data_IF_619080596140
#
_entry.id   IF_619080596140
#
_cell.length_a   1.000
_cell.length_b   1.000
_cell.length_c   1.000
_cell.angle_alpha   90.00
_cell.angle_beta   90.00
_cell.angle_gamma   90.00
#
_symmetry.space_group_name_H-M   'P 1'
#
loop_
_entity.id
_entity.type
_entity.pdbx_description
1 polymer ?
#
# COMPACT_ATOMS: atom_id res chain seq x y z
N UNK A 1 -21.58 14.87 -9.47
CA UNK A 1 -21.58 13.55 -9.64
C UNK A 1 -22.25 13.32 -8.27
N UNK A 2 -23.45 12.57 -8.56
CA UNK A 2 -23.98 12.09 -7.15
C UNK A 2 -23.98 10.61 -6.96
N UNK A 3 -23.06 9.64 -7.06
CA UNK A 3 -23.13 8.71 -6.42
C UNK A 3 -23.05 8.22 -5.20
N UNK A 4 -24.06 7.78 -4.44
CA UNK A 4 -24.13 6.98 -3.34
C UNK A 4 -22.72 6.65 -2.48
N UNK A 5 -21.92 6.90 -2.28
CA UNK A 5 -21.04 6.07 -1.33
C UNK A 5 -21.50 4.98 -1.01
N UNK A 6 -21.09 3.93 -0.71
CA UNK A 6 -21.22 2.79 0.29
C UNK A 6 -20.33 2.95 1.12
N UNK A 7 -20.34 3.24 2.80
CA UNK A 7 -19.51 2.61 3.44
C UNK A 7 -17.86 1.83 3.36
N UNK A 8 -17.12 2.32 3.82
CA UNK A 8 -16.03 0.79 3.47
C UNK A 8 -16.48 -0.14 4.56
N UNK A 9 -16.48 -1.25 4.50
CA UNK A 9 -16.98 -2.41 5.69
C UNK A 9 -15.59 -2.92 5.82
N UNK A 10 -15.60 -2.25 7.11
CA UNK A 10 -14.10 -2.18 7.51
C UNK A 10 -13.78 -3.97 8.23
N UNK A 11 -15.01 -4.79 8.60
CA UNK A 11 -15.39 -5.99 8.72
C UNK A 11 -14.33 -6.68 7.59
N UNK A 12 -14.98 -6.76 6.23
CA UNK A 12 -14.38 -7.03 5.01
C UNK A 12 -12.62 -7.37 5.21
N UNK A 13 -12.71 -6.03 5.38
CA UNK A 13 -11.03 -5.47 5.20
C UNK A 13 -10.53 -6.09 6.43
N UNK A 14 -10.79 -6.12 7.44
CA UNK A 14 -10.29 -7.06 8.52
C UNK A 14 -10.26 -8.26 8.20
N UNK A 15 -10.84 -9.25 7.91
CA UNK A 15 -10.90 -10.38 7.35
C UNK A 15 -9.99 -10.86 6.73
N UNK A 16 -10.30 -10.08 5.65
CA UNK A 16 -9.23 -10.38 4.08
C UNK A 16 -7.48 -9.97 4.54
N UNK A 17 -7.62 -9.01 5.79
CA UNK A 17 -5.93 -8.88 6.14
C UNK A 17 -5.55 -9.57 7.49
N UNK A 18 -6.45 -10.44 8.26
CA UNK A 18 -6.32 -11.26 9.24
C UNK A 18 -6.22 -10.31 10.43
N UNK A 19 -6.77 -9.20 10.96
CA UNK A 19 -6.22 -8.27 11.86
C UNK A 19 -8.42 -8.07 12.33
N UNK A 20 -8.12 -7.43 13.30
CA UNK A 20 -9.42 -6.87 14.17
C UNK A 20 -9.95 -5.72 13.54
N UNK A 21 -11.15 -5.45 13.52
CA UNK A 21 -11.71 -4.60 13.07
C UNK A 21 -11.56 -2.93 13.61
N UNK A 22 -11.27 -2.74 14.60
CA UNK A 22 -10.64 -1.92 15.44
C UNK A 22 -9.30 -1.75 15.05
N UNK A 23 -8.47 -2.17 14.54
CA UNK A 23 -6.87 -2.19 14.23
C UNK A 23 -6.82 -2.07 12.46
N UNK A 24 -7.89 -1.99 11.81
CA UNK A 24 -8.54 -1.60 10.44
C UNK A 24 -8.76 -0.18 10.45
N UNK A 25 -9.40 0.34 11.64
CA UNK A 25 -10.41 1.52 11.74
C UNK A 25 -9.16 2.49 11.99
N UNK A 26 -8.42 1.92 13.27
CA UNK A 26 -7.36 3.12 14.01
C UNK A 26 -6.33 3.03 13.00
N UNK A 27 -5.69 1.96 12.02
CA UNK A 27 -5.00 2.54 11.18
C UNK A 27 -5.41 2.99 9.97
N UNK A 28 -6.59 3.10 9.31
CA UNK A 28 -6.83 3.95 8.18
C UNK A 28 -7.00 5.13 8.68
N UNK A 29 -7.60 5.76 9.88
CA UNK A 29 -7.85 6.91 10.68
C UNK A 29 -6.50 7.60 10.97
N UNK A 30 -5.36 6.75 11.32
CA UNK A 30 -4.37 6.97 11.74
C UNK A 30 -3.26 7.59 10.15
N UNK A 31 -3.37 6.48 9.59
CA UNK A 31 -2.41 7.07 8.38
C UNK A 31 -3.65 8.46 7.63
N UNK A 32 -4.44 7.94 7.44
CA UNK A 32 -5.22 9.53 6.53
C UNK A 32 -5.21 10.95 7.28
N UNK A 33 -5.02 11.00 8.73
CA UNK A 33 -4.76 12.05 9.25
C UNK A 33 -3.49 12.75 9.67
N UNK A 34 -2.51 11.77 9.35
CA UNK A 34 -1.30 11.97 9.09
C UNK A 34 -1.16 11.96 7.95
N UNK A 35 -1.70 11.81 6.97
CA UNK A 35 -1.27 12.22 5.57
C UNK A 35 -1.53 13.50 5.16
N UNK A 36 -3.30 13.65 6.05
CA UNK A 36 -3.50 15.25 6.04
C UNK A 36 -2.96 15.85 6.39
N UNK A 37 -2.29 15.89 7.76
CA UNK A 37 -1.07 16.78 8.67
C UNK A 37 -0.38 17.10 7.55
N UNK A 38 0.27 15.72 6.62
CA UNK A 38 1.84 16.40 6.31
C UNK A 38 1.62 17.20 4.69
N UNK A 39 0.15 16.98 4.14
CA UNK A 39 -0.10 17.59 3.24
C UNK A 39 -0.50 19.22 3.53
N UNK A 40 -1.05 19.55 4.61
CA UNK A 40 -1.53 20.87 5.10
C UNK A 40 -0.20 21.28 5.63
N UNK A 41 0.74 20.65 5.84
CA UNK A 41 2.50 21.66 6.44
C UNK A 41 3.15 21.64 4.45
N UNK A 42 2.41 21.17 3.55
CA UNK A 42 3.73 21.29 2.33
C UNK A 42 4.97 20.00 2.63
N UNK A 43 4.51 19.28 3.21
CA UNK A 43 5.78 18.24 3.61
C UNK A 43 5.46 17.27 2.13
N UNK A 44 7.17 17.15 1.75
CA UNK A 44 7.59 15.86 0.71
C UNK A 44 7.08 14.61 1.73
N UNK A 45 6.51 13.96 0.73
CA UNK A 45 6.32 12.61 1.17
C UNK A 45 5.93 11.32 0.25
N UNK A 46 6.55 10.17 0.45
CA UNK A 46 6.03 8.81 -0.18
C UNK A 46 4.95 8.22 1.15
N UNK A 47 4.07 8.16 -0.02
CA UNK A 47 2.86 7.41 0.43
C UNK A 47 2.91 5.81 -0.13
N UNK A 48 3.23 4.61 0.78
CA UNK A 48 3.27 3.49 0.36
C UNK A 48 1.62 3.29 0.37
N UNK A 49 1.12 2.86 -1.21
CA UNK A 49 -0.01 2.05 -0.94
C UNK A 49 0.47 -0.05 -1.06
N UNK A 50 -0.20 -0.12 0.22
CA UNK A 50 0.58 -1.89 0.06
C UNK A 50 -0.81 -2.42 -1.61
N UNK A 51 0.29 -3.08 -1.91
CA UNK A 51 -0.49 -3.96 -2.86
C UNK A 51 -0.16 -3.73 -4.67
N UNK A 52 -0.21 -1.93 -4.31
CA UNK A 52 -0.63 -1.15 -5.40
C UNK A 52 0.67 -0.24 -6.18
N UNK A 53 1.41 0.70 -5.33
CA UNK A 53 2.32 1.20 -5.74
C UNK A 53 2.86 2.31 -4.64
N UNK A 54 3.55 3.76 -5.14
CA UNK A 54 3.99 4.67 -3.61
C UNK A 54 3.17 6.12 -4.93
N UNK A 55 2.72 6.68 -3.95
CA UNK A 55 2.31 8.25 -4.26
C UNK A 55 3.73 8.96 -3.84
N UNK A 56 4.10 9.66 -4.19
CA UNK A 56 5.34 10.49 -4.49
C UNK A 56 4.76 12.22 -4.42
N UNK A 57 5.15 12.72 -3.34
CA UNK A 57 4.58 14.09 -3.08
C UNK A 57 5.45 15.03 -3.08
N UNK A 58 6.05 15.78 -3.78
CA UNK A 58 7.46 16.59 -3.90
C UNK A 58 7.08 18.05 -4.36
N UNK A 59 7.48 19.02 -3.34
CA UNK A 59 6.59 20.72 -3.93
C UNK A 59 5.42 20.20 -3.91
N UNK A 60 5.58 21.04 -5.38
CA UNK A 60 3.97 20.86 -6.24
C UNK A 60 3.87 19.75 -6.70
N UNK A 61 5.50 18.53 -7.16
CA UNK A 61 4.84 17.47 -7.97
C UNK A 61 4.38 16.59 -7.45
N UNK A 62 3.43 15.68 -7.71
CA UNK A 62 2.73 14.42 -7.65
C UNK A 62 3.13 13.43 -8.21
N UNK A 63 3.39 12.20 -8.22
CA UNK A 63 3.68 10.81 -9.54
C UNK A 63 3.39 9.70 -8.45
N UNK A 64 2.86 9.19 -9.36
CA UNK A 64 1.98 7.76 -8.84
C UNK A 64 2.59 6.47 -9.74
N UNK A 65 4.11 6.20 -8.51
CA UNK A 65 4.58 4.89 -9.23
C UNK A 65 3.60 3.53 -8.96
N UNK A 66 3.49 2.75 -9.99
CA UNK A 66 2.58 1.19 -9.96
C UNK A 66 3.74 0.59 -9.63
N UNK A 67 3.18 -0.85 -8.68
CA UNK A 67 4.19 -2.24 -8.84
C UNK A 67 3.46 -3.15 -10.26
N UNK A 68 4.53 -3.76 -10.74
CA UNK A 68 4.49 -4.59 -11.90
C UNK A 68 2.95 -5.47 -11.60
N UNK A 69 2.73 -6.25 -10.64
CA UNK A 69 1.77 -7.53 -10.38
C UNK A 69 0.55 -6.89 -10.12
N UNK A 70 0.36 -5.62 -9.70
CA UNK A 70 -1.05 -4.75 -9.44
C UNK A 70 -1.47 -4.11 -11.00
N UNK A 71 -0.47 -3.83 -11.94
CA UNK A 71 -0.65 -3.91 -13.29
C UNK A 71 -1.26 -4.84 -13.74
N UNK A 72 -0.37 -5.86 -14.03
CA UNK A 72 -1.01 -7.44 -14.22
C UNK A 72 -2.28 -7.79 -14.03
N UNK A 73 -2.19 -7.35 -12.60
CA UNK A 73 -3.76 -8.40 -12.04
C UNK A 73 -5.27 -7.01 -12.74
N UNK A 74 -4.38 -5.93 -12.79
CA UNK A 74 -5.45 -4.75 -13.26
C UNK A 74 -5.92 -4.77 -14.85
N UNK A 75 -4.60 -5.03 -15.66
CA UNK A 75 -5.09 -4.49 -17.27
C UNK A 75 -4.46 -6.06 -17.54
N UNK A 76 -4.37 -7.16 -17.06
CA UNK A 76 -3.69 -8.48 -18.01
C UNK A 76 -2.51 -8.39 -18.65
N UNK A 77 -1.50 -9.83 -18.25
CA UNK A 77 -0.39 -9.65 -18.77
C UNK A 77 0.03 -9.28 -19.63
N UNK A 78 -0.78 -9.86 -20.83
CA UNK A 78 -0.42 -9.58 -22.47
C UNK A 78 -0.54 -7.72 -22.42
N UNK A 79 -1.31 -7.22 -21.84
CA UNK A 79 -1.87 -5.66 -21.89
C UNK A 79 -0.95 -4.62 -21.01
N UNK A 80 -0.13 -4.92 -20.22
CA UNK A 80 0.62 -4.42 -19.84
C UNK A 80 2.40 -4.13 -20.45
N UNK A 81 2.29 -5.12 -21.10
CA UNK A 81 3.95 -4.84 -21.59
C UNK A 81 3.58 -3.64 -23.02
N UNK A 82 1.99 -3.94 -23.09
CA UNK A 82 1.86 -2.61 -24.21
C UNK A 82 1.38 -1.21 -23.40
N UNK A 83 1.15 -1.35 -22.48
CA UNK A 83 0.91 -0.22 -21.50
C UNK A 83 2.23 0.71 -20.41
N UNK A 84 3.01 -0.28 -20.50
CA UNK A 84 4.71 -0.33 -20.02
C UNK A 84 5.04 0.34 -20.63
N UNK A 85 5.09 0.85 -22.17
CA UNK A 85 5.69 1.51 -22.68
C UNK A 85 5.42 3.17 -22.95
N UNK A 86 3.89 3.67 -22.45
CA UNK A 86 3.18 4.65 -21.95
C UNK A 86 3.11 5.19 -20.72
N UNK A 87 3.76 4.37 -19.62
CA UNK A 87 3.75 4.76 -18.34
C UNK A 87 4.81 4.57 -17.53
N UNK A 88 5.43 5.53 -17.58
CA UNK A 88 7.29 5.97 -17.02
C UNK A 88 7.35 5.07 -15.68
N UNK A 89 6.24 5.23 -14.86
CA UNK A 89 6.14 5.53 -13.62
C UNK A 89 6.08 3.57 -13.25
N UNK A 90 7.07 2.48 -13.40
CA UNK A 90 6.71 1.09 -13.08
C UNK A 90 7.94 1.14 -12.14
N UNK A 91 7.30 0.25 -10.82
CA UNK A 91 7.64 -0.14 -9.78
C UNK A 91 8.36 -1.65 -10.13
N UNK A 92 9.72 -2.38 -10.10
CA UNK A 92 10.12 -3.31 -9.13
C UNK A 92 9.75 -3.21 -8.30
N UNK A 93 9.26 -4.18 -7.35
CA UNK A 93 8.73 -4.89 -5.87
C UNK A 93 10.61 -4.31 -4.83
N UNK A 94 12.00 -4.45 -5.69
CA UNK A 94 13.26 -4.39 -5.17
C UNK A 94 13.42 -2.99 -5.16
N UNK A 95 12.87 -1.73 -5.66
CA UNK A 95 13.19 -0.55 -5.83
C UNK A 95 13.10 -0.21 -3.99
N UNK A 96 14.32 0.33 -3.61
CA UNK A 96 14.09 1.15 -1.87
C UNK A 96 12.97 2.09 -2.46
N UNK A 97 11.94 2.15 -1.43
CA UNK A 97 11.24 3.50 -1.51
C UNK A 97 12.25 5.10 -1.52
N UNK A 98 13.05 4.74 -0.68
CA UNK A 98 14.25 6.22 -0.56
C UNK A 98 14.57 6.38 -1.68
N UNK A 99 14.97 5.56 -2.95
CA UNK A 99 15.05 5.93 -4.34
C UNK A 99 14.09 6.43 -5.19
N UNK A 100 13.00 6.45 -4.72
CA UNK A 100 11.49 7.41 -5.39
C UNK A 100 11.53 8.62 -4.65
N UNK A 101 12.29 9.01 -3.77
CA UNK A 101 11.62 10.39 -3.29
C UNK A 101 12.99 11.30 -2.10
N UNK A 102 13.47 12.22 -1.95
CA UNK A 102 14.55 12.87 -1.19
C UNK A 102 13.37 13.11 -0.02
N UNK A 103 12.11 12.58 0.22
CA UNK A 103 11.47 12.40 1.55
C UNK A 103 12.03 11.86 2.26
N UNK A 104 11.99 12.27 3.86
CA UNK A 104 12.54 10.96 4.85
C UNK A 104 11.04 10.53 5.32
N UNK A 105 10.19 11.24 5.16
CA UNK A 105 8.64 10.61 5.22
C UNK A 105 7.97 9.68 4.74
N UNK A 106 8.20 8.42 5.00
CA UNK A 106 7.34 6.86 4.08
C UNK A 106 6.02 6.75 5.08
N UNK A 107 4.84 7.20 4.33
CA UNK A 107 4.12 6.77 5.05
C UNK A 107 3.24 5.95 4.12
N UNK A 108 2.89 4.43 5.18
CA UNK A 108 2.20 2.98 5.02
C UNK A 108 1.03 2.84 5.06
N UNK A 109 0.19 2.96 4.05
CA UNK A 109 -1.27 2.27 4.14
C UNK A 109 -1.51 1.37 3.31
N UNK A 110 -2.98 0.83 4.29
CA UNK A 110 -3.14 1.16 5.19
C UNK A 110 -1.90 0.84 6.88
N UNK A 111 -1.53 1.65 7.86
CA UNK A 111 -0.72 0.80 9.22
C UNK A 111 -1.30 0.04 9.91
N UNK A 112 -1.37 -1.73 9.10
CA UNK A 112 -1.23 -2.60 10.02
C UNK A 112 -0.63 -3.83 9.51
N UNK A 113 -0.18 -4.28 10.89
CA UNK A 113 0.91 -5.53 10.62
C UNK A 113 -0.05 -6.67 10.00
N UNK A 114 0.36 -7.59 8.99
CA UNK A 114 -0.46 -8.82 8.79
C UNK A 114 0.18 -9.76 10.08
N UNK A 115 -0.18 -10.42 10.66
CA UNK A 115 -0.06 -11.45 11.34
C UNK A 115 0.74 -12.30 10.34
N UNK A 116 2.28 -12.34 10.91
CA UNK A 116 2.60 -13.48 9.88
C UNK A 116 2.03 -15.15 10.67
N UNK A 117 1.45 -15.76 9.39
CA UNK A 117 0.94 -17.27 9.75
C UNK A 117 1.75 -17.80 10.60
N UNK A 118 1.33 -18.92 11.65
CA UNK A 118 2.11 -18.88 13.15
C UNK A 118 3.62 -19.64 12.60
N UNK A 119 4.73 -19.61 12.87
CA UNK A 119 5.70 -20.73 12.11
C UNK A 119 5.11 -21.75 12.81
N UNK A 120 5.26 -23.25 12.03
CA UNK A 120 4.70 -24.47 12.23
C UNK A 120 5.61 -24.60 13.51
N UNK A 121 5.27 -25.01 14.65
CA UNK A 121 5.78 -25.68 15.77
C UNK A 121 6.88 -26.85 15.42
N UNK A 122 8.00 -26.64 15.55
CA UNK A 122 8.68 -27.74 15.81
C UNK A 122 7.93 -29.15 15.93
N UNK A 123 7.76 -30.09 14.26
CA UNK A 123 7.14 -31.18 15.24
C UNK A 123 8.26 -31.76 15.80
N UNK A 124 7.63 -32.14 17.05
CA UNK A 124 8.60 -33.08 17.95
C UNK A 124 9.38 -34.42 17.27
N UNK A 125 9.86 -34.60 16.54
CA UNK A 125 10.20 -35.82 15.79
C UNK A 125 9.96 -37.03 16.99
N UNK A 126 8.76 -37.96 17.30
CA UNK A 126 8.92 -39.19 17.29
C UNK A 126 10.30 -39.72 17.37
N UNK A 127 10.90 -39.91 18.75
CA UNK A 127 12.26 -41.19 19.07
C UNK A 127 11.68 -41.00 20.17
N UNK A 128 11.78 -42.80 20.61
CA UNK A 128 11.66 -43.98 20.14
C UNK A 128 11.32 -45.03 21.23
#
# INVERSE_FOLDING_TARGET
GNKMLEPLKYTKVAVAASVSRQKVESGIAGTTSLLSYCLEKGENIALKLKDVGVLVIEGTKVQMWFYRDFLDTLLGKENVKNVVSKVPQLLSHRVPIASLTSSRRIIIFPEFEQALAPRPLPRDSLRA
#
